data_IF_598700665272
#
_entry.id   IF_598700665272
#
_cell.length_a   1.000
_cell.length_b   1.000
_cell.length_c   1.000
_cell.angle_alpha   90.00
_cell.angle_beta   90.00
_cell.angle_gamma   90.00
#
_symmetry.space_group_name_H-M   'P 1'
#
loop_
_entity.id
_entity.type
_entity.pdbx_description
1 polymer ?
#
# COMPACT_ATOMS: atom_id res chain seq x y z
N UNK A 1 -12.57 -25.14 12.85
CA UNK A 1 -13.94 -25.08 11.82
C UNK A 1 -13.94 -25.82 10.63
N UNK A 2 -12.67 -25.49 10.15
CA UNK A 2 -12.90 -25.93 8.18
C UNK A 2 -12.65 -27.34 8.06
N UNK A 3 -11.63 -27.82 8.68
CA UNK A 3 -11.14 -29.19 8.99
C UNK A 3 -12.43 -30.13 9.67
N UNK A 4 -12.96 -29.23 10.28
CA UNK A 4 -14.34 -30.17 11.18
C UNK A 4 -15.78 -30.56 9.62
N UNK A 5 -15.80 -29.07 8.86
CA UNK A 5 -16.85 -29.26 7.87
C UNK A 5 -16.24 -30.58 6.76
N UNK A 6 -14.70 -30.04 6.31
CA UNK A 6 -14.12 -30.87 5.43
C UNK A 6 -14.13 -32.16 5.39
N UNK A 7 -14.02 -32.74 6.92
CA UNK A 7 -14.14 -33.76 7.22
C UNK A 7 -15.74 -34.69 7.40
N UNK A 8 -16.64 -34.03 7.22
CA UNK A 8 -18.05 -34.11 7.39
C UNK A 8 -19.08 -34.09 5.91
N UNK A 9 -18.32 -33.29 5.23
CA UNK A 9 -18.88 -32.87 3.88
C UNK A 9 -19.08 -34.35 3.23
N UNK A 10 -20.07 -34.67 2.49
CA UNK A 10 -19.98 -35.58 1.33
C UNK A 10 -20.44 -35.35 -0.51
N UNK A 11 -19.75 -34.08 -0.61
CA UNK A 11 -20.52 -33.34 -1.93
C UNK A 11 -19.12 -33.62 -2.46
N UNK A 12 -18.04 -33.34 -1.86
CA UNK A 12 -16.56 -33.51 -2.97
C UNK A 12 -15.84 -34.25 -2.11
N UNK A 13 -15.54 -35.24 -2.80
CA UNK A 13 -14.13 -36.44 -2.41
C UNK A 13 -12.78 -35.76 -2.69
N UNK A 14 -12.46 -35.40 -1.53
CA UNK A 14 -11.17 -34.74 -1.50
C UNK A 14 -9.78 -35.67 -1.56
N UNK A 15 -8.92 -35.69 -1.90
CA UNK A 15 -7.84 -36.10 -2.31
C UNK A 15 -6.77 -35.77 -1.50
N UNK A 16 -6.40 -36.22 0.10
CA UNK A 16 -5.51 -35.48 1.07
C UNK A 16 -3.87 -36.14 0.06
N UNK A 17 -3.61 -36.74 -0.88
CA UNK A 17 -2.51 -37.13 -1.05
C UNK A 17 -1.98 -35.51 -2.55
N UNK A 18 -2.80 -34.62 -2.50
CA UNK A 18 -2.49 -34.01 -3.18
C UNK A 18 -2.59 -32.49 -2.36
N UNK A 19 -2.48 -32.55 -1.16
CA UNK A 19 -1.79 -31.38 0.11
C UNK A 19 -0.43 -30.94 -0.08
N UNK A 20 -0.73 -29.85 -0.23
CA UNK A 20 0.94 -29.21 -0.67
C UNK A 20 1.41 -28.28 0.61
N UNK A 21 2.38 -28.76 1.31
CA UNK A 21 2.91 -28.27 2.59
C UNK A 21 2.94 -26.81 2.80
N UNK A 22 3.38 -26.15 3.29
CA UNK A 22 3.92 -24.41 3.87
C UNK A 22 4.72 -24.37 3.01
N UNK A 23 5.96 -25.07 3.15
CA UNK A 23 6.98 -25.12 2.83
C UNK A 23 7.43 -25.21 0.72
N UNK A 24 6.24 -25.76 0.10
CA UNK A 24 5.98 -25.63 -0.88
C UNK A 24 5.80 -24.09 -1.58
N UNK A 25 4.88 -23.42 -0.93
CA UNK A 25 4.78 -21.74 -0.90
C UNK A 25 5.57 -20.76 -0.84
N UNK A 26 6.61 -21.50 0.14
CA UNK A 26 8.25 -20.74 0.27
C UNK A 26 8.81 -21.14 -1.01
N UNK A 27 8.81 -22.56 -1.67
CA UNK A 27 9.81 -22.48 -2.33
C UNK A 27 9.22 -21.54 -3.83
N UNK A 28 8.05 -21.43 -3.59
CA UNK A 28 7.36 -20.68 -4.51
C UNK A 28 7.46 -19.39 -4.96
N UNK A 29 7.59 -18.76 -3.70
CA UNK A 29 7.67 -17.19 -3.09
C UNK A 29 9.51 -17.39 -3.81
N UNK A 30 9.69 -18.02 -3.96
CA UNK A 30 11.85 -17.89 -4.30
C UNK A 30 11.80 -18.27 -5.97
N UNK A 31 10.72 -18.69 -6.65
CA UNK A 31 10.86 -18.57 -7.65
C UNK A 31 11.20 -17.23 -9.03
N UNK A 32 11.75 -17.53 -9.88
CA UNK A 32 11.95 -16.13 -10.66
C UNK A 32 13.25 -15.42 -10.92
N UNK A 33 13.22 -14.95 -11.91
CA UNK A 33 15.02 -14.49 -12.51
C UNK A 33 15.14 -13.20 -11.96
N UNK A 34 16.32 -12.93 -11.16
CA UNK A 34 16.56 -11.72 -10.90
C UNK A 34 17.37 -10.82 -11.76
N UNK A 35 16.97 -11.28 -12.54
CA UNK A 35 18.15 -10.54 -14.21
C UNK A 35 17.09 -9.69 -14.45
N UNK A 36 16.05 -10.51 -14.96
CA UNK A 36 15.10 -9.77 -15.40
C UNK A 36 13.95 -9.84 -14.80
N UNK A 37 13.72 -7.97 -14.16
CA UNK A 37 12.76 -6.74 -13.93
C UNK A 37 11.55 -7.05 -14.41
N UNK A 38 11.12 -7.93 -15.89
CA UNK A 38 9.87 -7.44 -16.42
C UNK A 38 9.31 -9.55 -16.17
N UNK A 39 10.33 -10.42 -15.53
CA UNK A 39 9.64 -11.67 -15.10
C UNK A 39 8.97 -11.60 -13.85
N UNK A 40 7.79 -12.58 -13.66
CA UNK A 40 7.20 -12.84 -12.95
C UNK A 40 8.07 -13.20 -11.65
N UNK A 41 8.01 -12.62 -10.26
CA UNK A 41 8.61 -13.16 -9.10
C UNK A 41 7.58 -13.83 -7.88
N UNK A 42 7.91 -15.09 -7.25
CA UNK A 42 7.30 -15.46 -6.45
C UNK A 42 5.90 -15.90 -7.01
N UNK A 43 6.06 -16.28 -7.93
CA UNK A 43 4.50 -17.09 -8.89
C UNK A 43 4.51 -18.42 -9.21
N UNK A 44 3.44 -19.03 -9.09
CA UNK A 44 3.13 -20.61 -9.89
C UNK A 44 4.25 -20.83 -10.80
N UNK A 45 4.65 -21.94 -10.37
CA UNK A 45 5.89 -22.97 -11.10
C UNK A 45 5.20 -24.35 -11.68
N UNK A 46 5.39 -24.79 -12.47
CA UNK A 46 4.61 -26.18 -13.15
C UNK A 46 5.81 -27.07 -12.45
N UNK A 47 7.30 -26.85 -12.69
CA UNK A 47 8.29 -27.53 -12.25
C UNK A 47 7.98 -27.92 -10.99
N UNK A 48 8.01 -27.07 -9.95
CA UNK A 48 8.30 -27.13 -8.56
C UNK A 48 6.96 -28.01 -8.39
N UNK A 49 5.59 -27.21 -8.59
CA UNK A 49 4.38 -28.58 -8.60
C UNK A 49 4.61 -29.52 -8.74
N UNK A 50 5.10 -30.36 -9.96
CA UNK A 50 5.43 -31.23 -10.25
C UNK A 50 6.21 -32.02 -9.47
N UNK A 51 7.62 -31.26 -8.66
CA UNK A 51 8.51 -31.74 -8.09
C UNK A 51 8.24 -32.28 -6.69
N UNK A 52 6.78 -31.68 -6.54
CA UNK A 52 6.46 -31.64 -4.68
C UNK A 52 5.32 -32.63 -5.04
N UNK A 53 5.07 -33.08 -5.89
CA UNK A 53 3.67 -33.87 -6.35
C UNK A 53 4.10 -35.62 -6.18
N UNK A 54 5.54 -35.45 -6.86
CA UNK A 54 6.01 -36.53 -7.25
C UNK A 54 6.07 -37.70 -5.63
N UNK A 55 6.55 -36.37 -4.17
CA UNK A 55 6.87 -37.34 -3.23
C UNK A 55 5.15 -37.95 -2.66
N UNK A 56 5.27 -38.79 -1.53
CA UNK A 56 4.36 -39.53 -1.44
C UNK A 56 3.93 -38.65 -0.07
N UNK A 57 4.21 -38.40 0.67
CA UNK A 57 3.89 -38.27 2.52
C UNK A 57 4.28 -36.75 2.39
N UNK A 58 3.06 -36.19 2.85
CA UNK A 58 3.42 -34.52 3.47
C UNK A 58 4.85 -33.56 3.71
N UNK A 59 5.23 -35.16 5.14
CA UNK A 59 6.69 -34.79 5.28
C UNK A 59 7.76 -35.12 4.23
N UNK A 60 7.81 -35.62 3.45
CA UNK A 60 8.72 -35.83 1.93
C UNK A 60 8.55 -34.87 1.43
N UNK A 61 7.53 -34.66 1.06
CA UNK A 61 6.91 -33.25 0.47
C UNK A 61 7.91 -31.49 0.79
N UNK A 62 7.48 -31.62 2.61
CA UNK A 62 8.38 -30.52 3.14
C UNK A 62 9.54 -30.00 2.89
N UNK A 63 10.15 -31.82 3.32
CA UNK A 63 11.56 -31.66 2.80
C UNK A 63 12.45 -31.82 1.52
N UNK A 64 11.35 -32.39 0.61
CA UNK A 64 11.81 -31.75 -0.72
C UNK A 64 11.79 -30.52 -0.94
N UNK A 65 10.62 -29.41 -1.07
CA UNK A 65 10.39 -28.69 -0.93
C UNK A 65 11.63 -27.67 -0.19
N UNK A 66 11.92 -27.34 0.99
CA UNK A 66 13.17 -27.12 1.64
C UNK A 66 14.52 -27.03 0.70
N UNK A 67 14.91 -28.52 0.32
CA UNK A 67 15.75 -28.75 0.14
C UNK A 67 15.93 -28.03 -1.28
N UNK A 68 14.44 -28.14 -2.00
CA UNK A 68 14.78 -27.14 -3.65
C UNK A 68 15.23 -25.23 -3.11
N UNK A 69 14.35 -25.27 -2.09
CA UNK A 69 14.85 -23.73 -2.05
C UNK A 69 15.99 -23.29 -1.14
N UNK A 70 16.85 -24.45 -0.50
CA UNK A 70 18.11 -24.47 0.07
C UNK A 70 18.74 -23.96 -1.35
N UNK A 71 18.69 -25.10 -2.21
CA UNK A 71 19.50 -25.10 -3.34
C UNK A 71 19.41 -24.03 -4.07
N UNK A 72 18.36 -23.47 -4.55
CA UNK A 72 18.28 -22.25 -5.24
C UNK A 72 18.35 -21.15 -4.48
N UNK A 73 18.73 -20.88 -3.32
CA UNK A 73 18.89 -19.60 -2.79
C UNK A 73 20.71 -19.56 -2.44
N UNK A 74 21.18 -20.84 -2.39
CA UNK A 74 22.75 -21.15 -2.38
C UNK A 74 23.09 -20.91 -3.82
N UNK A 75 22.30 -21.10 -4.84
CA UNK A 75 22.71 -21.22 -6.12
C UNK A 75 22.83 -19.71 -6.73
N UNK A 76 22.14 -18.76 -6.69
CA UNK A 76 21.50 -17.52 -6.73
C UNK A 76 22.69 -16.85 -5.70
N UNK A 77 23.29 -17.57 -5.10
CA UNK A 77 23.58 -16.25 -4.31
C UNK A 77 23.76 -15.53 -3.39
N UNK A 78 24.07 -14.52 -2.12
CA UNK A 78 23.52 -13.76 -1.38
C UNK A 78 23.41 -12.78 -1.95
N UNK A 79 23.96 -11.64 -3.05
CA UNK A 79 23.94 -10.69 -3.36
C UNK A 79 22.51 -10.43 -4.63
N UNK A 80 22.49 -11.53 -5.32
CA UNK A 80 21.48 -11.70 -6.33
C UNK A 80 20.34 -12.25 -5.47
N UNK A 81 20.28 -12.80 -4.71
CA UNK A 81 19.33 -12.99 -3.53
C UNK A 81 18.56 -11.82 -3.04
N UNK A 82 19.56 -11.18 -2.68
CA UNK A 82 18.95 -9.61 -2.26
C UNK A 82 17.99 -9.01 -3.32
N UNK A 83 18.78 -8.75 -4.38
CA UNK A 83 18.56 -8.29 -5.49
C UNK A 83 16.95 -8.85 -5.85
N UNK A 84 16.94 -9.75 -5.42
CA UNK A 84 15.54 -11.08 -6.66
C UNK A 84 14.53 -10.66 -5.54
N UNK A 85 14.96 -10.36 -4.28
CA UNK A 85 13.35 -9.77 -3.15
C UNK A 85 13.24 -8.67 -2.83
N UNK A 86 14.50 -7.66 -3.41
CA UNK A 86 13.71 -6.33 -4.11
C UNK A 86 13.50 -6.14 -5.22
N UNK A 87 13.38 -6.85 -6.08
CA UNK A 87 12.43 -7.18 -7.56
C UNK A 87 11.46 -7.27 -6.90
N UNK A 88 10.80 -8.70 -6.02
CA UNK A 88 9.61 -9.00 -5.87
C UNK A 88 8.95 -7.76 -5.29
N UNK A 89 9.74 -7.23 -3.86
CA UNK A 89 8.96 -5.94 -3.54
C UNK A 89 8.59 -4.85 -3.94
N UNK A 90 9.34 -4.64 -5.15
CA UNK A 90 8.93 -3.36 -5.83
C UNK A 90 7.50 -4.24 -6.76
N UNK A 91 7.84 -5.26 -7.23
CA UNK A 91 6.36 -5.83 -7.76
C UNK A 91 5.42 -6.61 -7.25
N UNK A 92 5.25 -6.20 -5.99
CA UNK A 92 4.14 -6.11 -4.77
C UNK A 92 3.85 -4.76 -4.88
N UNK A 93 4.24 -3.84 -4.84
CA UNK A 93 4.46 -2.55 -3.96
C UNK A 93 3.99 -1.16 -5.25
N UNK A 94 5.17 -1.49 -6.17
CA UNK A 94 5.43 -0.29 -7.21
C UNK A 94 3.82 0.66 -7.90
N UNK A 95 2.91 -0.17 -8.50
CA UNK A 95 2.05 0.43 -8.59
C UNK A 95 0.35 0.32 -7.50
N UNK A 96 0.05 1.24 -8.19
CA UNK A 96 -1.51 1.95 -7.26
C UNK A 96 -2.31 0.59 -7.70
N UNK A 97 -2.12 -0.09 -8.83
CA UNK A 97 -3.24 -0.72 -9.46
C UNK A 97 -2.94 -2.05 -8.78
N UNK A 98 -3.76 -2.11 -7.58
CA UNK A 98 -3.64 -3.50 -6.34
C UNK A 98 -4.81 -4.54 -6.70
N UNK A 99 -4.23 -5.46 -7.24
CA UNK A 99 -5.14 -6.85 -7.68
C UNK A 99 -5.01 -7.03 -9.35
N UNK A 100 -4.75 -6.15 -9.92
CA UNK A 100 -4.72 -6.28 -11.16
C UNK A 100 -3.91 -5.93 -11.80
N UNK A 101 -2.49 -6.00 -11.53
CA UNK A 101 -1.09 -6.18 -12.28
C UNK A 101 -0.50 -7.47 -12.70
N UNK A 102 0.04 -7.75 -13.98
CA UNK A 102 0.82 -8.70 -14.40
C UNK A 102 0.09 -10.37 -14.39
N UNK A 103 -0.91 -10.39 -13.98
CA UNK A 103 -1.48 -11.84 -13.85
C UNK A 103 -2.43 -12.57 -15.17
N UNK A 104 -2.44 -11.28 -16.52
CA UNK A 104 -3.02 -12.29 -17.32
C UNK A 104 -4.54 -12.63 -17.55
N UNK A 105 -4.91 -12.41 -15.96
CA UNK A 105 -6.02 -13.25 -16.02
C UNK A 105 -7.40 -12.26 -16.88
N UNK A 106 -6.82 -11.31 -17.34
CA UNK A 106 -8.52 -10.86 -18.44
C UNK A 106 -7.71 -10.81 -19.85
N UNK A 107 -6.91 -11.41 -20.48
CA UNK A 107 -6.64 -11.46 -21.62
C UNK A 107 -7.54 -11.70 -23.10
N UNK A 108 -8.62 -13.00 -22.68
CA UNK A 108 -9.42 -12.77 -23.56
C UNK A 108 -10.79 -12.55 -23.29
N UNK A 109 -11.78 -11.40 -23.72
CA UNK A 109 -12.82 -11.00 -23.70
C UNK A 109 -13.65 -10.67 -24.89
N UNK A 110 -14.82 -10.89 -25.13
CA UNK A 110 -15.49 -9.84 -25.94
C UNK A 110 -15.84 -8.70 -25.61
N UNK A 111 -15.53 -7.27 -26.10
CA UNK A 111 -15.90 -6.13 -26.17
C UNK A 111 -17.72 -6.05 -25.75
N UNK A 112 -18.64 -5.17 -24.78
CA UNK A 112 -19.62 -5.14 -25.19
C UNK A 112 -20.19 -4.60 -25.88
N UNK A 113 -21.12 -4.24 -26.44
CA UNK A 113 -21.78 -3.30 -27.34
C UNK A 113 -20.98 -1.61 -27.16
N UNK A 114 -20.62 -1.15 -28.61
CA UNK A 114 -19.63 0.10 -28.36
C UNK A 114 -20.81 1.28 -28.00
N UNK A 115 -20.27 2.36 -26.89
CA UNK A 115 -20.96 3.44 -26.12
C UNK A 115 -21.84 2.84 -24.88
N UNK A 116 -22.02 1.43 -24.64
CA UNK A 116 -22.52 0.86 -23.53
C UNK A 116 -21.89 1.13 -22.24
N UNK A 117 -22.53 1.55 -21.04
CA UNK A 117 -21.52 1.50 -19.78
C UNK A 117 -21.08 0.48 -19.35
N UNK A 118 -20.93 -1.03 -19.67
CA UNK A 118 -20.02 -1.98 -19.64
C UNK A 118 -18.98 -2.02 -20.80
N UNK A 119 -18.85 -1.77 -22.24
CA UNK A 119 -17.57 -1.53 -22.84
C UNK A 119 -17.05 -0.63 -22.27
N UNK A 120 -17.24 0.58 -21.31
CA UNK A 120 -16.65 1.81 -20.67
C UNK A 120 -15.69 0.92 -19.47
N UNK A 121 -16.30 0.46 -18.61
CA UNK A 121 -16.18 -0.04 -17.31
C UNK A 121 -15.00 -1.28 -17.97
N UNK A 122 -14.92 -2.29 -19.31
CA UNK A 122 -14.45 -3.14 -19.97
C UNK A 122 -13.11 -2.45 -20.30
N UNK A 123 -13.28 -1.44 -20.93
CA UNK A 123 -11.91 -0.40 -21.45
C UNK A 123 -11.33 -0.06 -20.36
N UNK A 124 -11.77 0.26 -18.95
CA UNK A 124 -10.71 0.50 -17.89
C UNK A 124 -9.67 -1.09 -17.53
N UNK A 125 -10.73 -2.18 -17.18
CA UNK A 125 -10.15 -3.12 -16.22
C UNK A 125 -9.18 -3.84 -17.26
N UNK A 126 -9.80 -3.84 -18.75
CA UNK A 126 -8.86 -5.13 -19.63
C UNK A 126 -7.65 -4.59 -20.17
N UNK A 127 -6.77 -5.55 -19.98
CA UNK A 127 -5.34 -5.12 -20.57
C UNK A 127 -5.16 -4.68 -22.16
N UNK A 128 -5.79 -4.62 -22.80
CA UNK A 128 -5.70 -4.07 -24.43
C UNK A 128 -6.73 -2.63 -24.77
N UNK A 129 -7.53 -2.38 -22.93
CA UNK A 129 -8.49 -1.18 -23.16
C UNK A 129 -8.07 0.05 -22.97
N UNK A 130 -8.24 0.72 -23.65
CA UNK A 130 -7.96 2.72 -24.19
C UNK A 130 -8.04 3.50 -23.30
N UNK A 131 -8.56 3.06 -22.07
CA UNK A 131 -8.94 3.84 -20.44
C UNK A 131 -7.88 3.36 -20.43
N UNK A 132 -7.28 2.38 -20.10
CA UNK A 132 -6.43 1.82 -18.71
C UNK A 132 -5.18 2.21 -18.77
N UNK A 133 -4.26 2.77 -19.41
CA UNK A 133 -3.15 3.68 -19.28
C UNK A 133 -3.59 4.79 -18.48
N UNK A 134 -4.70 5.35 -18.47
CA UNK A 134 -4.94 6.63 -18.06
C UNK A 134 -5.81 6.40 -16.81
N UNK A 135 -6.29 5.20 -15.91
CA UNK A 135 -6.74 5.15 -14.73
C UNK A 135 -5.11 4.53 -14.37
N UNK A 136 -4.78 3.25 -14.63
CA UNK A 136 -3.28 2.95 -14.33
C UNK A 136 -2.59 4.54 -13.48
N UNK A 137 -2.01 5.38 -14.77
CA UNK A 137 -1.66 6.56 -13.85
C UNK A 137 -2.51 7.11 -12.94
N UNK A 138 -3.61 7.22 -12.80
CA UNK A 138 -4.70 7.86 -12.10
C UNK A 138 -4.29 7.33 -10.24
N UNK A 139 -4.24 5.55 -10.43
CA UNK A 139 -3.89 4.88 -9.48
C UNK A 139 -2.64 5.19 -9.04
N UNK A 140 -1.75 5.28 -9.93
CA UNK A 140 -0.18 5.93 -9.34
C UNK A 140 -0.29 6.77 -8.64
N UNK A 141 -0.96 8.22 -9.09
CA UNK A 141 -1.23 9.32 -8.11
C UNK A 141 -1.77 8.60 -6.79
N UNK A 142 -2.62 8.25 -7.32
CA UNK A 142 -3.20 8.94 -5.84
C UNK A 142 -2.30 7.36 -4.80
N UNK A 143 -1.57 6.14 -5.31
CA UNK A 143 -0.48 5.85 -4.50
C UNK A 143 0.25 6.50 -4.13
N UNK A 144 1.28 7.54 -4.75
CA UNK A 144 2.07 8.74 -4.38
C UNK A 144 1.62 9.03 -3.25
N UNK A 145 0.41 9.87 -3.37
CA UNK A 145 -0.49 10.37 -1.95
C UNK A 145 -0.44 9.46 -0.59
N UNK A 146 -0.61 8.31 -1.01
CA UNK A 146 -1.03 7.68 -0.20
C UNK A 146 0.26 6.64 0.62
N UNK A 147 1.25 6.55 0.34
CA UNK A 147 2.93 6.89 0.48
C UNK A 147 3.01 7.92 1.29
N UNK A 148 3.27 9.03 1.07
CA UNK A 148 3.43 10.37 1.41
C UNK A 148 2.92 10.45 2.34
N UNK A 149 1.85 10.42 2.84
CA UNK A 149 0.63 10.55 4.02
C UNK A 149 1.13 8.94 4.75
N UNK A 150 1.43 7.82 4.48
CA UNK A 150 1.78 7.18 5.17
C UNK A 150 3.30 7.28 6.04
N UNK A 151 4.26 8.08 5.19
CA UNK A 151 5.47 8.62 5.75
C UNK A 151 4.87 9.67 6.46
N UNK A 152 4.49 10.72 6.22
CA UNK A 152 4.47 11.63 7.52
C UNK A 152 3.59 10.90 8.54
N UNK A 153 2.91 9.92 8.75
CA UNK A 153 1.92 9.03 9.85
C UNK A 153 3.41 8.43 10.61
N UNK A 154 4.22 7.81 9.85
CA UNK A 154 5.34 7.46 10.71
C UNK A 154 6.16 8.52 11.51
N UNK A 155 6.72 9.80 10.70
CA UNK A 155 7.37 10.37 11.49
C UNK A 155 7.28 11.27 12.37
N UNK A 156 5.89 11.57 12.26
CA UNK A 156 5.00 12.84 13.09
C UNK A 156 4.04 11.97 14.38
N UNK A 157 3.39 11.01 13.87
CA UNK A 157 2.51 10.11 14.79
C UNK A 157 3.10 9.00 15.72
N UNK A 158 4.26 8.97 16.57
CA UNK A 158 4.82 8.05 16.89
C UNK A 158 4.15 7.78 18.14
N UNK A 159 3.08 7.15 18.24
CA UNK A 159 2.35 6.60 19.01
C UNK A 159 1.93 4.89 18.99
N UNK A 160 1.91 4.67 19.68
CA UNK A 160 1.83 2.89 19.85
C UNK A 160 1.03 2.13 19.02
N UNK A 161 -0.08 2.79 18.54
CA UNK A 161 -0.95 2.49 17.72
C UNK A 161 -0.44 2.17 16.40
N UNK A 162 0.12 3.56 16.02
CA UNK A 162 0.62 4.15 14.58
C UNK A 162 1.52 2.24 14.45
N UNK A 163 2.72 2.27 15.76
CA UNK A 163 3.66 1.52 15.44
C UNK A 163 3.20 -0.05 15.54
N UNK A 164 1.85 -0.30 16.35
CA UNK A 164 0.91 -1.65 15.67
C UNK A 164 1.00 -1.71 14.13
N UNK A 165 -0.15 -0.89 13.97
CA UNK A 165 -0.22 -0.73 12.22
C UNK A 165 0.46 -1.09 11.20
N UNK A 166 1.84 -0.34 11.94
CA UNK A 166 3.38 -0.09 10.74
C UNK A 166 3.67 -1.59 10.59
N UNK A 167 4.23 -2.57 12.33
CA UNK A 167 4.75 -3.71 12.43
C UNK A 167 3.72 -4.66 11.43
N UNK A 168 2.22 -4.74 12.04
CA UNK A 168 1.42 -5.58 11.21
C UNK A 168 1.18 -5.05 9.72
N UNK A 169 1.82 -4.52 8.90
CA UNK A 169 2.28 -4.18 7.28
C UNK A 169 3.30 -4.60 7.32
N UNK A 170 4.20 -4.24 7.77
CA UNK A 170 5.23 -5.21 7.31
C UNK A 170 5.73 -6.49 7.90
N UNK A 171 5.34 -7.41 8.70
CA UNK A 171 5.09 -8.70 8.94
C UNK A 171 3.67 -9.22 7.41
N UNK A 172 2.64 -8.35 7.12
CA UNK A 172 2.19 -8.64 5.83
C UNK A 172 2.99 -8.41 4.61
N UNK A 173 3.97 -7.69 4.55
CA UNK A 173 4.64 -7.75 2.99
C UNK A 173 5.92 -8.33 3.53
N UNK A 174 6.18 -8.71 4.79
CA UNK A 174 7.42 -10.00 4.69
C UNK A 174 7.01 -11.53 4.80
N UNK A 175 5.58 -11.24 4.73
CA UNK A 175 4.50 -12.79 4.72
C UNK A 175 4.61 -12.74 2.98
N UNK A 176 4.55 -11.40 2.37
CA UNK A 176 4.49 -12.08 1.14
C UNK A 176 5.54 -11.94 0.45
N UNK A 177 6.26 -11.62 0.87
CA UNK A 177 8.18 -12.24 0.24
C UNK A 177 8.39 -12.81 0.60
N UNK A 178 8.46 -13.68 1.48
CA UNK A 178 8.74 -15.46 1.83
C UNK A 178 8.08 -16.04 0.76
N UNK A 179 6.56 -16.27 0.93
CA UNK A 179 5.44 -17.01 0.17
C UNK A 179 5.54 -16.41 -1.07
N UNK A 180 4.34 -17.28 -2.17
CA UNK A 180 3.92 -17.47 -3.49
C UNK A 180 3.18 -15.71 -3.17
N UNK A 181 3.45 -14.63 -3.73
CA UNK A 181 2.65 -13.29 -3.92
C UNK A 181 1.82 -13.22 -4.88
N UNK A 182 2.17 -13.67 -6.12
CA UNK A 182 1.22 -13.59 -7.47
C UNK A 182 1.43 -11.83 -8.16
N UNK A 183 2.36 -11.05 -7.17
CA UNK A 183 1.95 -9.68 -7.72
C UNK A 183 1.52 -9.36 -6.79
N UNK A 184 0.32 -7.75 -6.72
CA UNK A 184 -0.17 -6.92 -6.13
C UNK A 184 -1.22 -7.59 -5.50
N UNK A 185 -2.19 -8.86 -5.87
CA UNK A 185 -3.45 -9.54 -5.65
C UNK A 185 -3.68 -9.87 -4.13
N UNK A 186 -2.57 -10.13 -3.45
CA UNK A 186 -2.39 -10.58 -2.26
C UNK A 186 -2.35 -9.24 -1.17
N UNK A 187 -1.74 -8.10 -1.79
CA UNK A 187 -1.38 -6.76 -1.06
C UNK A 187 -3.44 -6.27 -0.48
N UNK A 188 -4.35 -6.57 -1.83
CA UNK A 188 -5.13 -5.95 -1.43
C UNK A 188 -5.77 -6.43 -0.28
N UNK A 189 -5.18 -7.17 0.48
CA UNK A 189 -5.97 -7.96 2.04
C UNK A 189 -5.41 -6.50 3.24
N UNK A 190 -4.50 -5.90 2.96
CA UNK A 190 -3.81 -4.71 3.75
C UNK A 190 -4.14 -3.62 3.56
N UNK A 191 -5.20 -3.45 2.55
CA UNK A 191 -5.64 -1.78 1.89
C UNK A 191 -6.16 -1.83 3.32
N UNK A 192 -7.08 -2.46 3.88
CA UNK A 192 -7.26 -1.28 5.19
C UNK A 192 -6.45 -0.93 5.99
N UNK A 193 -5.14 -1.72 6.30
CA UNK A 193 -4.01 -0.88 7.50
C UNK A 193 -3.61 0.18 6.57
N UNK A 194 -3.12 0.46 5.03
CA UNK A 194 -2.56 1.47 4.29
C UNK A 194 -3.34 2.30 4.44
N UNK A 195 -4.65 1.97 3.68
CA UNK A 195 -5.68 3.46 4.32
C UNK A 195 -5.39 3.81 5.68
N UNK A 196 -5.51 3.25 6.39
CA UNK A 196 -5.60 3.68 8.22
C UNK A 196 -4.25 4.42 8.46
N UNK A 197 -3.28 4.04 7.69
CA UNK A 197 -1.92 4.55 8.22
C UNK A 197 -1.74 5.59 7.23
N UNK A 198 -2.21 5.60 5.86
CA UNK A 198 -2.17 6.86 5.06
C UNK A 198 -3.53 8.00 5.75
N UNK A 199 -4.13 7.18 5.92
CA UNK A 199 -5.65 8.80 6.80
C UNK A 199 -4.99 9.38 8.20
N UNK A 200 -4.06 8.50 8.93
CA UNK A 200 -3.66 8.93 10.22
C UNK A 200 -2.76 10.40 9.54
N UNK A 201 -1.92 10.14 8.61
CA UNK A 201 -1.04 11.46 8.44
C UNK A 201 -1.62 12.45 7.37
N UNK A 202 -2.91 12.01 6.61
CA UNK A 202 -3.45 13.48 5.84
C UNK A 202 -4.24 14.08 7.38
N UNK A 203 -4.98 13.70 8.22
CA UNK A 203 -5.32 14.03 9.49
C UNK A 203 -4.56 14.94 10.23
N UNK A 204 -3.58 14.58 10.33
CA UNK A 204 -2.07 15.32 10.99
C UNK A 204 -1.64 16.46 10.01
N UNK A 205 -1.84 16.31 8.43
CA UNK A 205 -1.49 17.60 7.48
C UNK A 205 -3.16 18.15 7.99
N UNK A 206 -4.11 18.30 7.90
CA UNK A 206 -4.90 18.86 7.96
C UNK A 206 -4.95 19.38 9.28
N UNK A 207 -4.62 19.04 10.29
CA UNK A 207 -4.83 19.77 11.85
C UNK A 207 -4.07 20.55 11.86
N UNK A 208 -2.19 20.08 10.93
CA UNK A 208 -1.73 21.44 11.25
C UNK A 208 -2.02 22.82 10.32
N UNK A 209 -2.23 22.52 8.64
CA UNK A 209 -2.67 23.55 8.22
C UNK A 209 -4.15 24.02 8.71
N UNK A 210 -4.82 23.38 9.39
CA UNK A 210 -6.02 24.45 10.30
C UNK A 210 -5.66 25.44 11.37
N UNK A 211 -4.18 24.85 11.93
CA UNK A 211 -3.77 25.47 13.08
C UNK A 211 -3.20 26.40 12.77
N UNK A 212 -2.32 26.71 11.66
CA UNK A 212 -1.80 27.79 11.17
C UNK A 212 -2.18 29.08 10.65
N UNK A 213 -3.76 28.19 9.94
CA UNK A 213 -4.65 29.04 9.72
C UNK A 213 -5.21 30.15 10.88
N UNK A 214 -5.30 29.03 11.94
CA UNK A 214 -5.79 30.09 13.59
C UNK A 214 -4.91 31.16 14.11
N UNK A 215 -3.65 30.59 13.97
CA UNK A 215 -2.97 31.35 14.64
C UNK A 215 -2.51 32.73 13.87
N UNK A 216 -2.37 32.55 12.38
CA UNK A 216 -2.41 33.77 11.45
C UNK A 216 -3.07 34.72 11.81
N UNK A 217 -4.76 34.14 11.79
CA UNK A 217 -5.98 34.72 11.72
C UNK A 217 -5.97 35.88 13.46
N UNK A 218 -5.35 34.91 14.53
CA UNK A 218 -5.15 35.65 15.73
C UNK A 218 -3.89 36.69 15.99
N UNK A 219 -2.90 36.42 14.56
CA UNK A 219 -1.92 37.44 15.00
C UNK A 219 -2.31 39.00 13.98
N UNK A 220 -3.30 38.69 13.13
CA UNK A 220 -3.54 39.70 12.37
C UNK A 220 -4.86 40.08 13.17
N UNK A 221 -5.77 39.90 13.65
CA UNK A 221 -6.58 40.50 15.14
C UNK A 221 -5.51 41.45 16.18
N UNK A 222 -4.96 40.36 16.82
CA UNK A 222 -4.01 41.50 17.50
C UNK A 222 -3.31 42.38 17.17
N UNK A 223 -2.71 42.74 15.85
CA UNK A 223 -2.03 43.68 15.40
C UNK A 223 -3.08 45.22 14.99
N UNK A 224 -4.47 44.45 14.77
CA UNK A 224 -5.73 45.70 14.85
C UNK A 224 -6.02 46.10 15.78
N UNK A 225 -6.35 45.69 16.97
CA UNK A 225 -6.20 45.47 18.33
C UNK A 225 -5.48 45.95 18.76
N UNK A 226 -4.26 46.49 18.39
CA UNK A 226 -2.79 47.49 19.44
C UNK A 226 -2.99 48.65 18.12
N UNK A 227 -2.91 48.61 16.86
CA UNK A 227 -3.28 49.93 16.37
C UNK A 227 -4.58 50.58 16.23
N UNK A 228 -5.66 49.80 16.79
CA UNK A 228 -6.78 50.97 17.21
C UNK A 228 -6.60 51.64 18.40
N UNK A 229 -6.05 51.07 19.36
CA UNK A 229 -5.29 51.13 21.11
C UNK A 229 -4.41 52.33 20.60
N UNK A 230 -3.24 52.57 19.96
CA UNK A 230 -2.72 53.37 19.49
C UNK A 230 -3.44 54.42 19.18
N UNK A 231 -3.86 54.36 18.22
CA UNK A 231 -4.52 55.39 17.42
C UNK A 231 -5.59 56.16 18.51
N UNK A 232 -6.51 55.24 19.01
CA UNK A 232 -6.90 56.52 20.32
C UNK A 232 -6.28 56.77 21.01
N UNK A 233 -5.69 56.77 21.98
CA UNK A 233 -4.82 57.27 23.16
C UNK A 233 -3.84 58.14 22.10
N UNK A 234 -3.48 58.31 20.96
CA UNK A 234 -3.10 59.50 20.57
C UNK A 234 -4.17 60.28 20.16
N UNK A 235 -5.05 60.12 19.83
CA UNK A 235 -6.18 61.33 19.28
C UNK A 235 -6.99 61.85 20.98
N UNK A 236 -6.71 60.88 22.19
CA UNK A 236 -7.04 61.53 23.06
C UNK A 236 -5.75 62.32 23.40
N UNK A 237 -4.50 62.14 23.67
CA UNK A 237 -3.13 62.97 23.73
C UNK A 237 -3.26 64.12 22.72
N UNK A 238 -3.73 64.70 21.73
CA UNK A 238 -3.97 65.53 20.90
C UNK A 238 -4.90 66.57 21.00
N UNK A 239 -6.49 65.90 22.15
CA UNK A 239 -7.08 65.95 22.63
C UNK A 239 -6.94 67.06 23.89
N UNK A 240 -6.02 66.34 24.86
CA UNK A 240 -5.59 67.07 26.05
C UNK A 240 -4.56 68.35 25.50
N UNK A 241 -4.05 67.82 24.80
CA UNK A 241 -2.96 69.48 24.60
C UNK A 241 -3.90 70.45 23.58
N UNK A 242 -4.38 70.39 22.99
CA UNK A 242 -5.74 71.60 22.20
C UNK A 242 -6.29 71.83 23.55
N UNK A 243 -6.85 71.47 24.32
CA UNK A 243 -7.86 71.82 25.84
C UNK A 243 -6.70 72.93 26.61
N UNK A 244 -5.59 72.70 26.67
CA UNK A 244 -4.36 73.09 27.33
C UNK A 244 -4.19 74.55 26.85
N UNK A 245 -4.31 74.46 25.37
CA UNK A 245 -3.72 75.26 24.87
C UNK A 245 -4.88 76.52 24.45
N UNK A 246 -6.10 76.02 24.89
CA UNK A 246 -7.30 77.35 24.79
C UNK A 246 -7.82 77.47 26.15
N UNK A 247 -7.12 77.21 27.41
CA UNK A 247 -7.48 77.60 28.68
C UNK A 247 -6.48 78.98 28.52
N UNK A 248 -4.92 78.99 27.98
CA UNK A 248 -4.42 79.77 28.32
C UNK A 248 -4.53 81.22 27.64
N UNK A 249 -5.22 81.42 26.97
CA UNK A 249 -5.92 83.31 26.86
C UNK A 249 -6.71 83.57 27.63
#
# INVERSE_FOLDING_TARGET
MFNLFVSNQKIVKIDKSKELPMAHFILMGSFGDEDNRESIHGTWNAGDLKSTLAEKNKSDKSKKDIELFVERTANRGLARTIKFYGQKYFQITDTGVIGYHRDGLWLNYAYSANGSLSNKIQQIYYENGKLRPSFNFLCQIFWIITLISSIIALYFNRTWKVGVVTLSLLGGLLFLLIFESGGTKYMFQYIYLICLLSGLGISYCLNRFSGDIAIQKEGVKKNEDEQTLNNSSSLQRRRNTRNISKRSK
#
